data_IF_694192172007
#
_entry.id   IF_694192172007
#
_cell.length_a   1.000
_cell.length_b   1.000
_cell.length_c   1.000
_cell.angle_alpha   90.00
_cell.angle_beta   90.00
_cell.angle_gamma   90.00
#
_symmetry.space_group_name_H-M   'P 1'
#
loop_
_entity.id
_entity.type
_entity.pdbx_description
1 polymer ?
#
# COMPACT_ATOMS: atom_id res chain seq x y z
N UNK A 1 -32.75 21.98 -26.79
CA UNK A 1 -31.10 20.94 -27.06
C UNK A 1 -30.12 22.23 -26.82
N UNK A 2 -29.51 22.07 -25.44
CA UNK A 2 -28.50 22.44 -24.51
C UNK A 2 -27.49 21.41 -24.47
N UNK A 3 -26.12 21.18 -25.46
CA UNK A 3 -25.28 20.90 -25.04
C UNK A 3 -24.46 20.39 -23.80
N UNK A 4 -24.26 19.50 -23.31
CA UNK A 4 -24.01 18.98 -21.64
C UNK A 4 -22.41 19.83 -21.41
N UNK A 5 -22.40 20.27 -20.71
CA UNK A 5 -20.90 21.00 -20.23
C UNK A 5 -19.37 20.31 -20.21
N UNK A 6 -18.96 21.05 -20.58
CA UNK A 6 -17.05 20.19 -20.67
C UNK A 6 -16.81 19.22 -19.47
N UNK A 7 -17.69 20.02 -18.61
CA UNK A 7 -16.37 19.41 -17.40
C UNK A 7 -16.91 17.84 -16.61
N UNK A 8 -17.52 17.19 -17.59
CA UNK A 8 -18.06 15.85 -17.11
C UNK A 8 -16.68 15.38 -17.93
N UNK A 9 -16.45 15.38 -19.24
CA UNK A 9 -15.14 14.53 -19.71
C UNK A 9 -14.04 14.39 -19.19
N UNK A 10 -13.09 15.56 -18.12
CA UNK A 10 -12.46 15.82 -17.97
C UNK A 10 -12.13 14.97 -16.75
N UNK A 11 -13.20 14.68 -15.91
CA UNK A 11 -13.32 14.00 -14.76
C UNK A 11 -13.88 12.49 -14.97
N UNK A 12 -14.01 11.89 -16.24
CA UNK A 12 -14.41 10.62 -16.68
C UNK A 12 -13.07 10.16 -17.14
N UNK A 13 -11.82 11.08 -17.67
CA UNK A 13 -10.73 10.95 -18.33
C UNK A 13 -9.32 10.39 -17.50
N UNK A 14 -9.98 11.70 -16.39
CA UNK A 14 -9.01 10.84 -14.88
C UNK A 14 -9.03 9.90 -14.00
N UNK A 15 -10.59 9.66 -14.07
CA UNK A 15 -11.10 8.37 -13.29
C UNK A 15 -10.80 7.16 -14.13
N UNK A 16 -10.11 7.09 -15.54
CA UNK A 16 -10.00 5.76 -16.28
C UNK A 16 -8.51 5.77 -16.60
N UNK A 17 -7.76 7.39 -16.46
CA UNK A 17 -5.91 6.97 -15.95
C UNK A 17 -6.01 6.52 -14.35
N UNK A 18 -6.69 6.73 -13.59
CA UNK A 18 -6.43 6.42 -12.16
C UNK A 18 -6.53 4.74 -12.42
N UNK A 19 -7.62 4.15 -12.72
CA UNK A 19 -7.92 3.12 -12.83
C UNK A 19 -7.29 2.30 -13.74
N UNK A 20 -6.44 2.49 -15.00
CA UNK A 20 -5.06 2.08 -15.32
C UNK A 20 -3.89 1.63 -15.01
N UNK A 21 -3.75 2.91 -13.87
CA UNK A 21 -2.61 2.88 -13.41
C UNK A 21 -2.87 1.93 -11.96
N UNK A 22 -3.73 1.61 -11.36
CA UNK A 22 -3.76 0.64 -10.20
C UNK A 22 -3.92 -0.56 -10.85
N UNK A 23 -4.28 -0.75 -12.04
CA UNK A 23 -4.35 -2.30 -12.50
C UNK A 23 -2.69 -2.53 -12.91
N UNK A 24 -2.43 -1.92 -13.44
CA UNK A 24 -0.66 -1.78 -13.75
C UNK A 24 -0.21 -2.15 -13.02
N UNK A 25 -0.11 -1.52 -11.82
CA UNK A 25 0.69 -2.17 -10.88
C UNK A 25 0.97 -3.24 -10.03
N UNK A 26 -0.71 -3.78 -10.29
CA UNK A 26 -0.91 -5.11 -10.08
C UNK A 26 -0.39 -6.12 -10.81
N UNK A 27 -0.63 -6.06 -11.49
CA UNK A 27 -0.41 -6.91 -13.09
C UNK A 27 1.56 -7.12 -13.22
N UNK A 28 1.62 -6.03 -12.58
CA UNK A 28 3.64 -6.43 -12.69
C UNK A 28 4.03 -6.81 -11.29
N UNK A 29 3.57 -7.04 -10.49
CA UNK A 29 4.23 -7.99 -9.06
C UNK A 29 3.75 -9.32 -8.92
N UNK A 30 2.79 -9.62 -10.07
CA UNK A 30 2.74 -11.45 -10.40
C UNK A 30 3.25 -11.38 -11.27
N UNK A 31 4.39 -11.38 -12.17
CA UNK A 31 5.24 -12.15 -12.71
C UNK A 31 5.97 -12.64 -12.30
N UNK A 32 5.63 -14.45 -12.43
CA UNK A 32 6.86 -15.86 -11.63
C UNK A 32 7.98 -15.18 -11.99
N UNK A 33 9.02 -14.80 -11.10
CA UNK A 33 10.11 -14.97 -11.42
C UNK A 33 10.42 -15.92 -12.01
N UNK A 34 11.58 -16.66 -12.62
CA UNK A 34 11.73 -18.20 -12.75
C UNK A 34 12.64 -18.62 -11.44
N UNK A 35 11.49 -19.54 -11.24
CA UNK A 35 11.66 -20.49 -10.53
C UNK A 35 13.01 -20.95 -10.13
N UNK A 36 14.27 -20.32 -9.94
CA UNK A 36 15.59 -21.03 -9.62
C UNK A 36 15.26 -22.20 -9.03
N UNK A 37 15.12 -23.29 -9.36
CA UNK A 37 15.07 -24.54 -8.74
C UNK A 37 16.13 -24.62 -7.62
N UNK A 38 16.01 -25.31 -6.48
CA UNK A 38 17.25 -25.48 -5.89
C UNK A 38 17.92 -26.52 -6.62
N UNK A 39 18.83 -26.61 -7.19
CA UNK A 39 19.39 -27.80 -7.76
C UNK A 39 20.09 -28.09 -6.36
N UNK A 40 19.41 -29.68 -5.33
CA UNK A 40 20.34 -29.86 -5.02
C UNK A 40 21.78 -30.43 -5.62
N UNK A 41 22.90 -29.84 -4.66
CA UNK A 41 23.95 -30.37 -5.12
C UNK A 41 24.23 -31.85 -5.20
N UNK A 42 24.07 -32.28 -6.40
CA UNK A 42 24.83 -33.98 -7.13
C UNK A 42 25.96 -33.88 -6.74
N UNK A 43 26.54 -34.36 -5.68
CA UNK A 43 28.17 -34.60 -4.93
C UNK A 43 28.59 -35.39 -6.38
N UNK A 44 29.90 -34.44 -6.77
CA UNK A 44 30.76 -35.56 -7.93
C UNK A 44 31.72 -35.90 -7.52
N UNK A 45 31.97 -37.31 -7.70
CA UNK A 45 32.66 -38.15 -7.13
C UNK A 45 34.13 -37.62 -7.28
N UNK A 46 34.96 -37.93 -5.51
CA UNK A 46 36.46 -37.03 -5.07
C UNK A 46 37.17 -37.25 -6.37
N UNK A 47 38.27 -36.21 -7.01
CA UNK A 47 39.50 -36.78 -6.99
C UNK A 47 40.46 -35.86 -6.32
N UNK A 48 41.40 -36.49 -5.97
CA UNK A 48 42.50 -36.03 -4.88
C UNK A 48 43.06 -34.63 -5.58
N UNK A 49 43.38 -33.32 -4.97
CA UNK A 49 44.00 -32.37 -5.17
C UNK A 49 43.52 -30.82 -5.46
N UNK A 50 43.78 -30.35 -5.35
CA UNK A 50 43.82 -28.71 -5.15
C UNK A 50 42.82 -28.20 -3.84
N UNK A 51 43.61 -27.30 -2.68
CA UNK A 51 43.54 -26.76 -1.58
C UNK A 51 43.60 -25.21 -2.53
N UNK A 52 42.34 -25.03 -3.38
CA UNK A 52 42.04 -23.65 -3.68
C UNK A 52 41.00 -23.32 -1.96
N UNK A 53 41.47 -22.29 -1.88
CA UNK A 53 40.59 -20.95 -1.01
C UNK A 53 39.03 -21.11 -1.03
N UNK A 54 38.43 -22.02 -0.80
CA UNK A 54 36.81 -21.27 -1.82
C UNK A 54 36.43 -19.65 -1.06
N UNK A 55 37.20 -18.58 -1.40
CA UNK A 55 37.14 -17.05 -1.21
C UNK A 55 35.55 -17.31 -1.05
N UNK A 56 35.02 -17.34 -0.05
CA UNK A 56 33.55 -16.51 0.00
C UNK A 56 33.74 -14.89 -0.76
N UNK A 57 33.44 -14.54 -1.77
CA UNK A 57 33.13 -13.45 -2.51
C UNK A 57 32.26 -12.86 -2.05
N UNK A 58 32.73 -11.64 -0.85
CA UNK A 58 31.99 -10.82 -0.25
C UNK A 58 31.08 -9.96 -1.33
N UNK A 59 30.48 -10.49 -1.36
CA UNK A 59 29.76 -9.47 -2.16
C UNK A 59 29.83 -8.28 -1.88
N UNK A 60 30.21 -7.01 -2.32
CA UNK A 60 30.65 -5.46 -2.50
C UNK A 60 29.39 -5.05 -1.94
N UNK A 61 29.15 -4.17 -0.79
CA UNK A 61 28.16 -3.94 -0.04
C UNK A 61 27.06 -3.53 -1.00
N UNK A 62 25.92 -3.73 -1.77
CA UNK A 62 25.14 -3.40 -2.35
C UNK A 62 25.38 -1.23 -1.94
N UNK A 63 25.10 -0.52 -2.39
CA UNK A 63 25.64 0.87 -1.67
C UNK A 63 24.17 1.43 -0.84
N UNK A 64 24.60 1.17 0.40
CA UNK A 64 23.18 0.45 1.53
C UNK A 64 22.76 1.66 1.20
N UNK A 65 20.74 1.79 1.03
CA UNK A 65 19.99 2.86 1.17
C UNK A 65 20.25 3.01 2.76
N UNK A 66 20.20 4.36 2.66
CA UNK A 66 20.32 4.80 4.19
C UNK A 66 19.03 4.67 4.70
N UNK A 67 18.81 4.25 6.04
CA UNK A 67 17.33 4.63 6.66
C UNK A 67 16.42 5.37 6.22
N UNK A 68 16.81 6.53 6.56
CA UNK A 68 15.55 7.61 6.10
C UNK A 68 15.51 7.73 4.57
N UNK A 69 16.66 7.52 4.00
CA UNK A 69 15.95 7.05 2.35
C UNK A 69 15.08 5.81 2.40
N UNK A 70 14.90 4.57 2.91
CA UNK A 70 14.11 3.36 2.64
C UNK A 70 12.94 4.33 3.24
N UNK A 71 12.86 4.66 4.47
CA UNK A 71 11.53 5.40 4.98
C UNK A 71 10.82 6.27 3.71
N UNK A 72 11.30 6.97 3.55
CA UNK A 72 10.87 8.17 2.37
C UNK A 72 10.20 7.53 1.42
N UNK A 73 11.08 6.47 1.26
CA UNK A 73 11.05 5.50 -0.29
C UNK A 73 9.37 4.69 -0.08
N UNK A 74 9.33 4.22 1.32
CA UNK A 74 8.01 3.61 1.99
C UNK A 74 6.90 4.41 1.67
N UNK A 75 7.43 5.53 2.17
CA UNK A 75 6.32 6.61 2.70
C UNK A 75 5.72 7.32 1.00
N UNK A 76 6.46 7.30 -0.10
CA UNK A 76 6.14 7.96 -1.34
C UNK A 76 5.40 6.20 -2.14
N UNK A 77 6.00 5.34 -2.10
CA UNK A 77 5.02 4.28 -2.97
C UNK A 77 4.82 3.55 -2.12
N UNK A 78 4.23 2.90 -2.02
CA UNK A 78 3.65 1.05 -1.02
C UNK A 78 4.72 0.42 -1.78
N UNK A 79 5.56 -0.33 -0.61
CA UNK A 79 6.55 -1.12 -0.78
C UNK A 79 7.37 -0.96 -1.35
N UNK A 80 7.97 0.30 -2.08
CA UNK A 80 9.48 1.02 -2.61
C UNK A 80 10.48 0.85 -1.77
N UNK A 81 10.29 1.17 -0.15
CA UNK A 81 11.17 1.48 0.92
C UNK A 81 11.93 -0.44 0.59
N UNK A 82 10.92 -1.13 1.25
CA UNK A 82 11.19 -2.49 1.24
C UNK A 82 11.94 -3.56 0.09
N UNK A 83 11.58 -2.75 -1.17
CA UNK A 83 12.27 -3.31 -2.55
C UNK A 83 13.41 -2.93 -2.43
N UNK A 84 13.88 -1.22 -2.10
CA UNK A 84 14.94 -0.66 -2.00
C UNK A 84 16.13 -1.89 -1.24
N UNK A 85 15.68 -2.56 -0.52
CA UNK A 85 16.69 -3.22 0.82
C UNK A 85 16.50 -4.74 0.53
N UNK A 86 15.92 -5.05 -0.62
CA UNK A 86 15.98 -6.03 -1.14
C UNK A 86 14.80 -7.36 -0.29
N UNK A 87 14.17 -6.48 0.54
CA UNK A 87 12.86 -7.29 0.98
C UNK A 87 11.91 -7.50 0.56
N UNK A 88 11.56 -8.10 -0.83
CA UNK A 88 10.31 -8.49 -1.91
C UNK A 88 9.17 -8.55 -1.17
N UNK A 89 9.27 -9.67 0.09
CA UNK A 89 8.25 -10.44 0.42
C UNK A 89 7.36 -9.22 1.19
N UNK A 90 8.46 -8.69 2.21
CA UNK A 90 7.70 -7.68 2.73
C UNK A 90 7.15 -6.22 2.14
N UNK A 91 8.13 -5.87 0.80
CA UNK A 91 7.50 -4.93 0.19
C UNK A 91 6.00 -5.53 -0.75
N UNK A 92 5.86 -6.55 -1.38
CA UNK A 92 4.86 -7.51 -1.83
C UNK A 92 3.85 -7.07 -0.56
N UNK A 93 3.64 -7.45 0.18
CA UNK A 93 2.62 -7.10 1.36
C UNK A 93 2.11 -5.81 1.58
N UNK A 94 3.34 -4.67 1.96
CA UNK A 94 2.81 -3.48 1.62
C UNK A 94 2.00 -3.22 0.51
N UNK A 95 1.90 -3.85 -0.73
CA UNK A 95 1.55 -2.77 -2.11
C UNK A 95 0.74 -3.52 -2.03
N UNK A 96 0.04 -4.53 -1.33
CA UNK A 96 -1.37 -5.54 -1.19
C UNK A 96 -2.61 -4.91 -0.12
N UNK A 97 -1.52 -4.70 0.84
CA UNK A 97 -2.32 -4.08 1.98
C UNK A 97 -2.84 -2.35 1.69
N UNK A 98 -1.90 -1.73 1.70
CA UNK A 98 -2.20 -0.42 1.41
C UNK A 98 -2.76 -0.06 -0.21
N UNK A 99 -2.53 -0.68 -1.11
CA UNK A 99 -3.55 -0.64 -2.58
C UNK A 99 -4.75 -1.43 -2.19
N UNK A 100 -4.81 -2.12 -1.38
CA UNK A 100 -6.35 -2.19 -0.49
C UNK A 100 -6.93 -1.37 0.12
N UNK A 101 -6.20 -0.59 1.17
CA UNK A 101 -6.91 0.67 1.40
C UNK A 101 -7.11 1.84 0.57
N UNK A 102 -6.02 2.33 -0.16
CA UNK A 102 -6.41 3.02 -1.36
C UNK A 102 -7.49 2.44 -2.29
N UNK A 103 -7.78 1.76 -2.87
CA UNK A 103 -8.63 1.58 -3.57
C UNK A 103 -10.35 1.73 -2.56
N UNK A 104 -10.18 1.10 -1.00
CA UNK A 104 -11.45 1.46 -0.39
C UNK A 104 -11.71 2.85 0.32
N UNK A 105 -10.11 3.54 0.22
CA UNK A 105 -10.69 5.15 0.40
C UNK A 105 -11.31 5.52 -0.91
N UNK A 106 -10.86 5.33 -1.78
CA UNK A 106 -11.53 5.71 -3.62
C UNK A 106 -13.03 5.74 -3.31
N UNK A 107 -13.35 4.30 -3.33
CA UNK A 107 -14.45 4.24 -2.76
C UNK A 107 -15.83 4.61 -1.95
N UNK A 108 -14.90 5.39 -0.87
CA UNK A 108 -15.43 5.71 0.19
C UNK A 108 -15.45 7.34 -0.01
N UNK A 109 -14.85 7.95 -0.90
CA UNK A 109 -15.10 8.98 -1.69
C UNK A 109 -16.05 9.26 -2.46
N UNK A 110 -16.55 8.54 -3.17
CA UNK A 110 -17.28 7.97 -4.51
C UNK A 110 -18.33 7.78 -3.85
N UNK A 111 -18.63 6.86 -2.88
CA UNK A 111 -19.69 6.85 -2.36
C UNK A 111 -20.34 7.99 -1.70
N UNK A 112 -19.62 8.83 -0.79
CA UNK A 112 -19.92 10.32 -0.12
C UNK A 112 -20.51 10.91 -1.04
N UNK A 113 -19.63 11.29 -2.35
CA UNK A 113 -20.06 12.08 -3.59
C UNK A 113 -21.55 11.84 -4.06
N UNK A 114 -21.88 10.21 -4.13
CA UNK A 114 -23.38 10.07 -4.61
C UNK A 114 -23.87 10.15 -3.35
N UNK A 115 -24.16 9.92 -2.48
CA UNK A 115 -25.19 10.79 -0.95
C UNK A 115 -25.51 11.87 -1.59
N UNK A 116 -24.25 13.03 -2.04
CA UNK A 116 -25.07 14.44 -2.40
C UNK A 116 -25.15 14.73 -2.97
N UNK A 117 -25.14 13.69 -4.21
CA UNK A 117 -26.09 13.88 -5.90
C UNK A 117 -27.83 13.58 -5.36
N UNK A 118 -27.69 12.11 -4.14
CA UNK A 118 -29.04 11.64 -4.14
C UNK A 118 -29.85 12.82 -3.06
N UNK A 119 -29.33 13.63 -2.36
CA UNK A 119 -29.57 15.05 -1.53
C UNK A 119 -29.57 15.87 -2.39
N UNK A 120 -29.20 16.60 -3.20
CA UNK A 120 -29.45 17.36 -3.93
C UNK A 120 -30.59 17.08 -5.20
N UNK A 121 -30.87 15.90 -5.63
CA UNK A 121 -31.94 15.48 -6.37
C UNK A 121 -33.38 15.66 -5.53
N UNK A 122 -33.09 14.90 -4.48
CA UNK A 122 -34.46 14.89 -3.23
C UNK A 122 -34.84 16.54 -3.03
N UNK A 123 -33.95 17.46 -2.82
CA UNK A 123 -34.28 18.66 -2.72
C UNK A 123 -34.96 19.51 -3.67
N UNK A 124 -34.09 19.02 -4.94
CA UNK A 124 -35.12 19.45 -5.98
C UNK A 124 -36.26 18.58 -6.70
N UNK A 125 -36.58 18.06 -6.11
CA UNK A 125 -37.75 17.21 -6.13
C UNK A 125 -39.09 18.28 -5.57
N UNK A 126 -38.44 17.96 -4.05
CA UNK A 126 -39.60 18.63 -3.04
C UNK A 126 -39.78 19.87 -3.10
N UNK A 127 -38.75 20.67 -4.01
CA UNK A 127 -39.17 22.10 -4.21
C UNK A 127 -40.00 22.17 -5.19
N UNK A 128 -39.69 21.68 -6.39
CA UNK A 128 -40.91 21.26 -7.80
C UNK A 128 -42.22 21.31 -7.07
N UNK A 129 -41.99 20.21 -6.27
CA UNK A 129 -44.02 20.18 -5.69
C UNK A 129 -44.30 21.03 -5.41
N UNK A 130 -43.66 21.75 -3.79
CA UNK A 130 -44.08 23.05 -3.29
C UNK A 130 -44.06 24.02 -4.65
N UNK A 131 -43.34 24.18 -5.67
CA UNK A 131 -44.05 25.28 -6.34
C UNK A 131 -45.22 24.88 -7.19
N UNK A 132 -45.51 23.40 -7.79
CA UNK A 132 -46.22 23.27 -8.16
C UNK A 132 -47.50 23.52 -7.48
N UNK A 133 -47.32 23.40 -6.09
CA UNK A 133 -49.30 23.65 -4.78
C UNK A 133 -48.56 24.85 -4.67
N UNK A 134 -48.26 26.33 -4.99
CA UNK A 134 -48.20 27.46 -5.17
C UNK A 134 -47.32 27.66 -4.08
N UNK A 135 -46.77 27.10 -3.37
CA UNK A 135 -46.12 27.38 -2.28
C UNK A 135 -44.31 28.72 -2.85
N UNK A 136 -44.41 29.52 -2.01
CA UNK A 136 -43.17 30.11 -2.14
C UNK A 136 -42.76 31.35 -1.23
N UNK A 137 -43.33 30.72 -0.13
CA UNK A 137 -42.43 31.58 1.56
C UNK A 137 -41.46 30.30 1.69
N UNK A 138 -40.40 31.38 1.37
CA UNK A 138 -38.84 30.37 1.92
C UNK A 138 -38.97 30.01 2.97
N UNK A 139 -39.57 30.27 4.48
CA UNK A 139 -39.61 29.80 5.84
C UNK A 139 -41.02 28.56 5.44
N UNK A 140 -41.93 28.12 4.62
CA UNK A 140 -42.65 27.22 4.45
C UNK A 140 -41.99 26.15 3.89
N UNK A 141 -41.08 26.66 2.40
CA UNK A 141 -40.35 25.29 1.87
C UNK A 141 -39.55 24.97 2.78
N UNK A 142 -37.94 25.88 3.75
CA UNK A 142 -37.14 24.62 4.75
C UNK A 142 -38.13 24.05 5.57
N UNK A 143 -39.38 24.40 6.22
CA UNK A 143 -39.86 23.50 6.95
C UNK A 143 -40.49 22.35 6.36
N UNK A 144 -40.40 22.32 5.21
CA UNK A 144 -40.82 21.18 4.27
C UNK A 144 -39.90 20.09 3.74
N UNK A 145 -38.86 20.97 3.72
CA UNK A 145 -37.42 20.14 2.86
C UNK A 145 -37.08 19.75 4.78
N UNK A 146 -37.21 20.22 6.05
CA UNK A 146 -36.85 19.83 7.11
C UNK A 146 -37.55 18.58 7.78
N UNK A 147 -39.11 18.65 7.37
CA UNK A 147 -39.96 17.95 7.79
C UNK A 147 -39.90 16.07 6.52
N UNK A 148 -38.71 16.43 5.62
CA UNK A 148 -38.84 15.07 4.34
C UNK A 148 -38.28 14.13 4.93
N UNK A 149 -39.27 13.04 5.49
CA UNK A 149 -38.00 12.01 6.07
C UNK A 149 -37.22 11.33 4.86
N UNK A 150 -37.04 11.35 4.15
CA UNK A 150 -36.52 10.56 2.64
C UNK A 150 -35.17 11.59 2.98
N UNK A 151 -35.14 12.73 2.83
CA UNK A 151 -33.78 13.61 2.58
C UNK A 151 -33.39 13.62 4.45
N UNK A 152 -34.30 13.46 5.28
CA UNK A 152 -33.28 12.85 6.55
C UNK A 152 -32.78 11.75 6.47
N UNK A 153 -33.31 11.18 6.23
CA UNK A 153 -32.44 9.38 5.76
C UNK A 153 -31.21 10.00 4.99
N UNK A 154 -31.34 10.38 4.02
CA UNK A 154 -30.18 10.47 2.87
C UNK A 154 -28.72 11.15 3.68
N UNK A 155 -29.47 12.06 4.51
CA UNK A 155 -28.44 13.17 5.17
C UNK A 155 -27.83 12.31 6.35
N UNK A 156 -28.33 11.78 7.01
CA UNK A 156 -27.79 10.65 7.96
C UNK A 156 -26.71 9.49 7.14
N UNK A 157 -26.77 9.13 5.87
CA UNK A 157 -26.06 8.38 4.76
C UNK A 157 -24.79 8.77 4.73
N UNK A 158 -25.71 10.04 4.34
CA UNK A 158 -24.24 11.02 3.68
C UNK A 158 -23.27 11.38 5.60
N UNK A 159 -23.48 11.39 6.24
CA UNK A 159 -22.90 11.77 7.47
C UNK A 159 -21.92 10.00 7.96
N UNK A 160 -22.58 9.21 7.76
CA UNK A 160 -21.92 7.55 7.74
C UNK A 160 -20.95 7.79 6.92
N UNK A 161 -21.15 8.13 5.73
CA UNK A 161 -20.47 7.67 4.82
C UNK A 161 -18.68 8.85 4.60
N UNK A 162 -19.23 10.05 5.20
CA UNK A 162 -18.17 10.99 5.71
C UNK A 162 -17.16 10.46 6.95
N UNK A 163 -17.80 9.73 8.09
CA UNK A 163 -17.26 9.00 8.97
C UNK A 163 -16.52 8.08 8.20
N UNK A 164 -16.88 6.92 7.55
CA UNK A 164 -15.91 6.33 6.58
C UNK A 164 -15.23 6.67 6.05
N UNK A 165 -15.40 8.00 5.57
CA UNK A 165 -14.13 8.48 3.84
C UNK A 165 -13.24 9.22 5.40
N UNK A 166 -13.27 9.36 6.34
CA UNK A 166 -12.80 9.88 7.54
C UNK A 166 -11.57 8.90 8.06
N UNK A 167 -11.98 8.09 8.62
CA UNK A 167 -11.59 6.52 9.13
C UNK A 167 -10.73 5.84 8.24
N UNK A 168 -11.15 5.79 6.87
CA UNK A 168 -10.18 5.11 6.01
C UNK A 168 -9.11 5.80 5.43
N UNK A 169 -9.08 7.10 5.81
CA UNK A 169 -7.98 8.42 5.51
C UNK A 169 -7.23 8.24 6.80
N UNK A 170 -7.53 8.37 8.07
CA UNK A 170 -6.86 7.97 8.92
C UNK A 170 -6.16 6.36 9.03
N UNK A 171 -6.82 5.32 8.63
CA UNK A 171 -5.99 4.26 8.43
C UNK A 171 -5.03 3.90 7.27
N UNK A 172 -5.08 4.57 6.09
CA UNK A 172 -4.42 5.23 5.02
C UNK A 172 -3.14 5.16 5.17
N UNK A 173 -3.54 6.49 6.15
CA UNK A 173 -1.83 7.69 6.59
C UNK A 173 -1.16 6.56 7.89
N UNK A 174 -1.98 5.71 8.80
CA UNK A 174 -1.39 4.97 9.57
C UNK A 174 -0.53 3.68 8.79
N UNK A 175 -1.02 3.37 7.81
CA UNK A 175 -0.53 2.30 6.97
C UNK A 175 1.08 2.89 6.34
N UNK A 176 0.88 3.72 5.56
CA UNK A 176 2.31 4.41 5.06
C UNK A 176 3.19 4.68 5.85
N UNK A 177 2.64 5.60 7.57
CA UNK A 177 3.75 5.78 8.67
C UNK A 177 4.22 4.63 8.88
N UNK A 178 3.28 3.08 9.12
CA UNK A 178 3.77 2.10 9.60
C UNK A 178 4.07 1.49 8.38
N UNK A 179 4.70 1.37 7.35
CA UNK A 179 5.27 0.53 6.15
C UNK A 179 6.84 1.61 6.05
N UNK A 180 6.70 3.11 6.88
CA UNK A 180 8.21 3.96 6.80
C UNK A 180 8.59 3.05 7.79
N UNK A 181 8.18 2.53 9.27
CA UNK A 181 8.75 2.60 10.29
C UNK A 181 9.61 1.30 10.09
N UNK A 182 8.75 0.52 9.56
CA UNK A 182 9.23 -1.17 9.36
C UNK A 182 10.46 -0.71 8.23
N UNK A 183 10.82 -0.53 7.25
CA UNK A 183 11.93 -0.02 6.14
C UNK A 183 12.60 0.53 6.78
N UNK A 184 12.82 1.18 7.69
CA UNK A 184 13.43 2.37 8.89
C UNK A 184 14.37 1.53 9.43
N UNK A 185 13.65 0.46 10.26
CA UNK A 185 14.12 -0.51 11.59
C UNK A 185 14.56 -1.48 10.40
N UNK A 186 14.44 -2.50 9.52
CA UNK A 186 14.96 -3.30 8.66
C UNK A 186 16.11 -2.74 8.01
N UNK A 187 16.55 -1.78 7.69
CA UNK A 187 17.27 -0.79 7.05
C UNK A 187 18.58 -0.77 8.06
N UNK A 188 18.28 -0.23 9.64
CA UNK A 188 18.48 -0.10 10.46
C UNK A 188 19.46 -1.42 10.83
N UNK A 189 18.64 -2.14 11.34
CA UNK A 189 19.35 -3.67 11.67
C UNK A 189 20.08 -4.40 10.29
N UNK A 190 20.26 -3.97 9.25
CA UNK A 190 21.09 -4.67 8.29
C UNK A 190 22.43 -4.34 8.73
N UNK A 191 22.41 -3.18 9.39
CA UNK A 191 23.37 -2.21 9.09
C UNK A 191 24.31 -2.97 10.63
N UNK A 192 23.36 -3.75 11.16
CA UNK A 192 24.04 -3.92 12.85
C UNK A 192 25.23 -5.42 12.76
N UNK A 193 26.33 -4.81 12.88
CA UNK A 193 27.26 -6.28 13.05
C UNK A 193 26.77 -7.55 13.69
N UNK A 194 26.54 -8.58 13.29
CA UNK A 194 26.18 -9.78 13.80
C UNK A 194 26.69 -9.97 15.06
N UNK A 195 26.29 -10.04 15.95
CA UNK A 195 26.82 -10.33 17.58
C UNK A 195 27.92 -11.71 17.47
N UNK A 196 27.09 -12.33 16.90
CA UNK A 196 27.68 -14.05 17.04
C UNK A 196 27.81 -14.52 15.38
N UNK A 197 28.72 -14.95 15.28
CA UNK A 197 28.84 -15.73 13.85
C UNK A 197 29.14 -16.98 14.47
N UNK A 198 28.51 -17.78 13.70
CA UNK A 198 28.81 -19.38 14.01
C UNK A 198 29.21 -19.96 12.65
N UNK A 199 30.71 -20.21 12.72
CA UNK A 199 31.71 -20.77 11.55
C UNK A 199 31.72 -22.76 12.06
N UNK A 200 31.03 -23.30 10.89
CA UNK A 200 31.42 -24.81 11.14
C UNK A 200 32.29 -25.81 9.77
N UNK A 201 33.40 -25.41 10.08
CA UNK A 201 35.00 -26.13 9.52
C UNK A 201 34.57 -27.62 9.60
N UNK A 202 34.96 -28.48 8.38
CA UNK A 202 35.14 -29.43 8.89
C UNK A 202 36.54 -29.84 8.76
N UNK A 203 37.15 -30.60 10.02
CA UNK A 203 38.23 -31.07 10.30
C UNK A 203 38.37 -32.25 10.20
N UNK A 204 39.61 -33.10 9.26
CA UNK A 204 39.67 -34.27 8.98
C UNK A 204 39.37 -35.56 9.71
N UNK A 205 38.77 -36.14 9.09
CA UNK A 205 38.67 -37.72 9.95
C UNK A 205 36.81 -37.02 10.42
N UNK A 206 35.89 -36.66 9.90
CA UNK A 206 34.59 -36.94 9.59
C UNK A 206 33.97 -36.00 11.03
N UNK A 207 35.14 -35.54 11.10
CA UNK A 207 34.47 -34.85 12.61
C UNK A 207 34.51 -32.80 12.07
N UNK A 208 33.21 -32.56 12.68
CA UNK A 208 33.43 -30.94 12.66
C UNK A 208 33.24 -29.80 13.80
N UNK A 209 33.98 -28.99 13.48
CA UNK A 209 34.35 -28.42 14.41
C UNK A 209 33.62 -26.61 14.60
N UNK A 210 32.63 -26.73 15.59
CA UNK A 210 31.78 -25.23 15.52
C UNK A 210 32.34 -24.37 16.30
N UNK A 211 33.10 -23.22 15.95
CA UNK A 211 33.54 -21.84 16.11
C UNK A 211 32.57 -20.83 16.63
N UNK A 212 31.90 -20.51 17.47
CA UNK A 212 31.53 -18.86 17.98
C UNK A 212 32.29 -18.06 18.27
N UNK A 213 31.89 -17.09 17.49
CA UNK A 213 32.70 -15.89 17.63
C UNK A 213 31.74 -14.60 18.25
N UNK A 214 32.39 -14.07 18.98
CA UNK A 214 30.95 -12.81 19.75
C UNK A 214 32.10 -11.64 19.05
N UNK A 215 31.19 -10.53 18.61
CA UNK A 215 32.05 -8.85 18.50
C UNK A 215 31.46 -8.80 19.54
N UNK A 216 32.11 -8.47 20.98
CA UNK A 216 31.78 -7.39 21.61
C UNK A 216 31.61 -5.91 20.92
N UNK A 217 30.69 -4.93 21.25
CA UNK A 217 31.35 -3.46 21.03
C UNK A 217 31.49 -2.81 21.88
N UNK A 218 32.93 -1.83 21.49
CA UNK A 218 33.66 -1.15 22.36
C UNK A 218 32.74 -0.09 22.74
#
# INVERSE_FOLDING_TARGET
MSAPAPASRAATAYRRLLGALACGVLVAAVAPGPARGQQLPTAPPSAPGDTAGVGTTKAAPARGTSPRGAFLRAVALPGWGHASIGAYNRGAFYVAVEGMAGWALVKARGRYAEAGRRIAFRESVVRAQLASDGVTDPVEIQDALDADEVLQDLMALKDSRRQQREDGTALSIFLLLLAGADAYVSTHLEHFPQPISVEAQPVGNGRMEVSLSFTLPR
#
